data_IF_434179642228
#
_entry.id   IF_434179642228
#
_cell.length_a   1.000
_cell.length_b   1.000
_cell.length_c   1.000
_cell.angle_alpha   90.00
_cell.angle_beta   90.00
_cell.angle_gamma   90.00
#
_symmetry.space_group_name_H-M   'P 1'
#
loop_
_entity.id
_entity.type
_entity.pdbx_description
1 polymer ?
#
# COMPACT_ATOMS: atom_id res chain seq x y z
N UNK A 1 24.49 -30.52 7.53
CA UNK A 1 23.49 -30.79 6.20
C UNK A 1 22.33 -30.17 6.90
N UNK A 2 21.51 -29.36 6.93
CA UNK A 2 20.03 -29.53 7.17
C UNK A 2 19.29 -30.46 5.87
N UNK A 3 18.44 -31.08 6.11
CA UNK A 3 17.96 -31.85 5.46
C UNK A 3 17.05 -31.14 4.85
N UNK A 4 17.09 -31.16 2.98
CA UNK A 4 16.00 -30.46 2.12
C UNK A 4 14.76 -30.60 2.50
N UNK A 5 13.55 -29.80 2.44
CA UNK A 5 12.41 -30.41 2.47
C UNK A 5 11.84 -31.29 1.51
N UNK A 6 11.60 -31.47 1.55
CA UNK A 6 10.63 -32.77 0.27
C UNK A 6 10.21 -32.03 -0.65
N UNK A 7 9.90 -32.23 -1.74
CA UNK A 7 9.32 -31.03 -2.76
C UNK A 7 7.80 -31.47 -2.76
N UNK A 8 6.89 -31.83 -2.08
CA UNK A 8 5.82 -32.05 -1.43
C UNK A 8 5.52 -30.85 -0.45
N UNK A 9 6.43 -31.15 0.32
CA UNK A 9 6.19 -29.94 1.40
C UNK A 9 6.52 -28.24 0.93
N UNK A 10 7.54 -28.33 0.40
CA UNK A 10 8.53 -27.36 -0.46
C UNK A 10 6.39 -26.29 -1.55
N UNK A 11 5.82 -27.38 -2.03
CA UNK A 11 4.90 -26.67 -2.83
C UNK A 11 3.92 -26.50 -2.24
N UNK A 12 3.52 -27.41 -1.45
CA UNK A 12 2.27 -27.09 0.10
C UNK A 12 2.69 -25.48 0.91
N UNK A 13 4.02 -24.86 1.15
CA UNK A 13 4.57 -23.81 1.38
C UNK A 13 3.90 -23.36 0.40
N UNK A 14 4.93 -22.84 -1.21
CA UNK A 14 4.40 -22.07 -1.96
C UNK A 14 3.08 -21.81 -1.96
N UNK A 15 2.28 -22.73 -1.89
CA UNK A 15 0.63 -22.58 -2.69
C UNK A 15 -0.29 -21.84 -1.35
N UNK A 16 0.85 -21.88 -0.36
CA UNK A 16 0.50 -20.83 1.30
C UNK A 16 0.87 -19.58 1.16
N UNK A 17 1.34 -19.72 0.65
CA UNK A 17 2.22 -18.05 0.05
C UNK A 17 1.42 -17.56 -0.69
N UNK A 18 1.08 -18.12 -1.27
CA UNK A 18 0.45 -17.43 -2.49
C UNK A 18 0.78 -16.55 -3.57
N UNK A 19 2.37 -17.19 -3.69
CA UNK A 19 3.30 -16.81 -4.69
C UNK A 19 3.33 -17.35 -6.11
N UNK A 20 2.40 -17.07 -7.24
CA UNK A 20 2.62 -17.97 -8.26
C UNK A 20 4.19 -17.50 -8.82
N UNK A 21 4.65 -16.46 -8.60
CA UNK A 21 5.84 -16.31 -9.37
C UNK A 21 7.01 -16.78 -8.72
N UNK A 22 6.90 -16.52 -7.25
CA UNK A 22 8.17 -17.52 -6.55
C UNK A 22 8.03 -19.15 -6.75
N UNK A 23 7.11 -19.57 -6.60
CA UNK A 23 6.57 -21.12 -6.79
C UNK A 23 7.41 -21.81 -8.05
N UNK A 24 6.94 -20.34 -9.19
CA UNK A 24 7.93 -21.05 -10.42
C UNK A 24 8.99 -20.37 -10.91
N UNK A 25 9.83 -19.43 -9.81
CA UNK A 25 10.95 -19.04 -9.71
C UNK A 25 11.45 -20.27 -9.28
N UNK A 26 12.07 -20.97 -7.91
CA UNK A 26 12.20 -22.14 -7.43
C UNK A 26 12.19 -23.40 -8.12
N UNK A 27 11.20 -23.21 -8.82
CA UNK A 27 10.91 -24.51 -9.79
C UNK A 27 10.00 -25.85 -9.08
N UNK A 28 8.61 -25.32 -8.15
CA UNK A 28 8.61 -26.08 -7.61
C UNK A 28 7.17 -26.61 -8.00
N UNK A 29 6.24 -27.34 -8.07
CA UNK A 29 5.15 -27.74 -8.83
C UNK A 29 4.00 -26.75 -7.42
N UNK A 30 3.19 -26.02 -8.17
CA UNK A 30 2.20 -25.53 -7.78
C UNK A 30 0.28 -25.40 -7.99
N UNK A 31 -0.12 -25.48 -7.19
CA UNK A 31 -1.60 -25.32 -7.62
C UNK A 31 -2.16 -23.82 -7.30
N UNK A 32 -1.58 -22.85 -7.41
CA UNK A 32 -1.78 -21.62 -7.68
C UNK A 32 -2.37 -20.97 -9.16
N UNK A 33 -3.02 -20.46 -9.39
CA UNK A 33 -3.83 -19.92 -10.97
C UNK A 33 -2.73 -19.39 -11.09
N UNK A 34 -2.49 -19.17 -12.57
CA UNK A 34 -1.29 -17.93 -13.31
C UNK A 34 -2.16 -16.55 -13.43
N UNK A 35 -1.46 -15.84 -12.59
CA UNK A 35 -1.84 -14.42 -12.25
C UNK A 35 -2.51 -13.51 -13.89
N UNK A 36 -3.42 -12.57 -13.42
CA UNK A 36 -4.14 -11.72 -14.75
C UNK A 36 -2.92 -11.23 -15.38
N UNK A 37 -1.91 -10.55 -14.85
CA UNK A 37 -1.38 -9.62 -15.25
C UNK A 37 -0.29 -10.70 -16.76
N UNK A 38 0.27 -12.00 -15.94
CA UNK A 38 0.88 -12.77 -16.99
C UNK A 38 -0.17 -13.32 -18.51
N UNK A 39 -1.02 -13.03 -18.31
CA UNK A 39 -2.07 -13.60 -19.61
C UNK A 39 -1.47 -13.08 -20.80
N UNK A 40 -0.97 -11.69 -20.90
CA UNK A 40 -0.08 -11.40 -22.25
C UNK A 40 1.37 -11.81 -22.07
N UNK A 41 1.87 -12.09 -21.16
CA UNK A 41 3.57 -12.51 -21.07
C UNK A 41 3.81 -13.29 -22.12
N UNK A 42 5.06 -12.91 -22.34
CA UNK A 42 6.18 -13.16 -24.00
C UNK A 42 6.64 -15.17 -23.24
N UNK A 43 7.01 -15.18 -24.20
CA UNK A 43 8.16 -16.32 -24.19
C UNK A 43 9.80 -15.88 -23.24
N UNK A 44 9.87 -14.83 -23.36
CA UNK A 44 11.04 -14.12 -23.00
C UNK A 44 10.47 -13.65 -21.41
N UNK A 45 9.27 -13.11 -21.27
CA UNK A 45 8.64 -13.10 -19.91
C UNK A 45 9.12 -14.43 -18.90
N UNK A 46 8.63 -15.56 -19.60
CA UNK A 46 8.75 -17.03 -18.77
C UNK A 46 9.47 -17.11 -18.70
N UNK A 47 10.98 -17.37 -19.80
CA UNK A 47 12.37 -17.48 -19.62
C UNK A 47 13.20 -16.38 -18.27
N UNK A 48 12.69 -15.43 -17.73
CA UNK A 48 13.30 -14.79 -17.02
C UNK A 48 12.87 -15.29 -15.72
N UNK A 49 11.57 -15.77 -15.32
CA UNK A 49 11.37 -15.88 -14.20
C UNK A 49 12.34 -16.58 -13.07
N UNK A 50 13.17 -17.68 -13.82
CA UNK A 50 14.21 -18.42 -12.93
C UNK A 50 15.78 -17.93 -12.65
N UNK A 51 15.60 -16.52 -13.36
CA UNK A 51 17.12 -15.52 -13.29
C UNK A 51 18.14 -16.28 -14.12
N UNK A 52 17.80 -18.04 -15.21
CA UNK A 52 18.90 -18.57 -15.66
C UNK A 52 19.11 -17.92 -17.25
N UNK A 53 20.34 -17.23 -16.86
CA UNK A 53 21.02 -16.41 -18.32
C UNK A 53 20.72 -17.84 -19.57
N UNK A 54 20.94 -19.31 -19.25
CA UNK A 54 20.72 -19.99 -20.53
C UNK A 54 19.34 -19.53 -20.80
N UNK A 55 18.37 -19.79 -19.97
CA UNK A 55 16.95 -20.15 -20.39
C UNK A 55 16.86 -18.99 -21.13
N UNK A 56 17.15 -17.65 -20.63
CA UNK A 56 17.02 -16.32 -21.40
C UNK A 56 17.36 -15.98 -22.70
N UNK A 57 18.70 -16.60 -22.99
CA UNK A 57 19.03 -16.34 -23.90
C UNK A 57 18.54 -17.91 -25.46
N UNK A 58 17.92 -18.88 -24.75
CA UNK A 58 17.53 -19.50 -25.47
C UNK A 58 15.83 -19.27 -25.80
N UNK A 59 15.62 -18.32 -25.16
CA UNK A 59 14.38 -17.82 -25.38
C UNK A 59 14.26 -16.81 -26.53
N UNK A 60 15.91 -16.29 -27.23
CA UNK A 60 15.99 -15.14 -27.85
C UNK A 60 15.42 -14.51 -28.05
N UNK A 61 15.24 -13.03 -27.36
CA UNK A 61 14.67 -11.49 -26.47
C UNK A 61 14.75 -11.05 -28.23
N UNK A 62 13.45 -10.80 -28.93
CA UNK A 62 13.29 -9.67 -30.04
C UNK A 62 12.25 -8.93 -30.08
N UNK A 63 12.02 -7.85 -31.14
CA UNK A 63 11.37 -6.85 -31.70
C UNK A 63 10.11 -8.13 -31.09
N UNK A 64 9.72 -9.25 -31.53
CA UNK A 64 8.58 -9.97 -31.67
C UNK A 64 8.51 -10.50 -30.47
N UNK A 65 9.22 -10.97 -29.96
CA UNK A 65 9.19 -11.70 -28.59
C UNK A 65 10.20 -11.09 -27.08
N UNK A 66 9.12 -9.52 -26.98
CA UNK A 66 10.05 -9.13 -26.15
C UNK A 66 9.83 -9.20 -24.69
N UNK A 67 11.07 -8.59 -23.77
CA UNK A 67 10.14 -8.70 -22.52
C UNK A 67 9.68 -7.62 -22.08
N UNK A 68 8.59 -7.85 -21.49
CA UNK A 68 7.43 -6.90 -21.43
C UNK A 68 7.65 -6.42 -19.65
N UNK A 69 7.18 -5.48 -19.68
CA UNK A 69 6.38 -4.93 -18.68
C UNK A 69 6.39 -5.72 -16.96
N UNK A 70 6.06 -7.12 -16.97
CA UNK A 70 5.68 -7.72 -16.28
C UNK A 70 6.48 -8.80 -16.26
N UNK A 71 7.52 -9.18 -16.89
CA UNK A 71 8.77 -9.85 -17.39
C UNK A 71 9.66 -8.62 -16.04
N UNK A 72 10.03 -7.48 -16.44
CA UNK A 72 10.83 -6.20 -15.82
C UNK A 72 10.65 -6.01 -14.97
N UNK A 73 9.71 -6.28 -14.18
CA UNK A 73 9.40 -5.76 -12.71
C UNK A 73 9.54 -7.21 -12.02
N UNK A 74 8.90 -8.38 -12.19
CA UNK A 74 9.59 -9.87 -11.92
C UNK A 74 11.27 -9.97 -11.59
N UNK A 75 12.07 -9.56 -12.88
CA UNK A 75 13.80 -9.16 -12.72
C UNK A 75 13.96 -8.42 -11.67
N UNK A 76 13.30 -7.52 -11.01
CA UNK A 76 13.53 -6.56 -10.15
C UNK A 76 13.41 -6.99 -8.88
N UNK A 77 12.34 -7.57 -9.12
CA UNK A 77 11.77 -8.34 -7.80
C UNK A 77 12.34 -9.33 -7.00
N UNK A 78 13.02 -9.87 -8.14
CA UNK A 78 13.57 -11.07 -7.46
C UNK A 78 14.98 -10.98 -7.26
N UNK A 79 15.74 -9.61 -8.08
CA UNK A 79 17.53 -8.87 -8.03
C UNK A 79 17.76 -9.47 -9.04
N UNK A 80 17.47 -10.14 -10.00
CA UNK A 80 18.40 -10.88 -10.97
C UNK A 80 19.10 -10.36 -12.14
N UNK A 81 20.59 -9.19 -10.99
CA UNK A 81 21.37 -8.48 -11.68
C UNK A 81 21.80 -8.76 -12.89
N UNK A 82 22.40 -10.15 -13.22
CA UNK A 82 22.93 -10.77 -14.38
C UNK A 82 21.70 -10.88 -15.39
N UNK A 83 20.24 -11.11 -15.36
CA UNK A 83 19.27 -10.53 -15.89
C UNK A 83 19.24 -9.43 -17.10
N UNK A 84 19.52 -8.38 -15.62
CA UNK A 84 19.62 -6.56 -16.17
C UNK A 84 20.85 -6.83 -16.98
N UNK A 85 22.07 -6.89 -16.27
CA UNK A 85 23.19 -6.70 -17.23
C UNK A 85 23.13 -7.22 -18.40
N UNK A 86 22.64 -8.47 -18.65
CA UNK A 86 22.35 -9.10 -20.05
C UNK A 86 21.17 -8.60 -21.35
N UNK A 87 20.10 -7.87 -20.62
CA UNK A 87 19.47 -6.86 -21.47
C UNK A 87 20.13 -5.01 -21.97
N UNK A 88 20.79 -4.97 -20.72
CA UNK A 88 21.81 -3.68 -21.15
C UNK A 88 22.60 -3.76 -22.30
N UNK A 89 23.55 -4.86 -22.24
CA UNK A 89 24.65 -5.25 -22.77
C UNK A 89 24.35 -5.74 -23.93
N UNK A 90 23.30 -6.45 -24.16
CA UNK A 90 23.02 -7.13 -25.84
C UNK A 90 21.55 -6.74 -26.49
N UNK A 91 20.85 -6.01 -25.59
CA UNK A 91 19.52 -5.47 -25.80
C UNK A 91 19.16 -4.31 -25.40
N UNK A 92 19.97 -3.27 -25.86
CA UNK A 92 19.74 -2.13 -24.98
C UNK A 92 18.90 -1.03 -25.35
N UNK A 93 18.01 -1.07 -26.77
CA UNK A 93 16.98 -0.93 -26.68
C UNK A 93 15.67 -0.75 -26.16
N UNK A 94 15.73 -2.40 -26.21
CA UNK A 94 14.49 -3.19 -25.54
C UNK A 94 14.94 -2.83 -23.97
N UNK A 95 16.03 -2.35 -23.61
CA UNK A 95 16.23 -2.04 -21.98
C UNK A 95 15.59 -0.68 -21.94
N UNK A 96 16.08 0.15 -22.57
CA UNK A 96 15.60 1.29 -22.47
C UNK A 96 13.90 1.27 -22.70
N UNK A 97 13.57 0.54 -23.51
CA UNK A 97 11.93 0.81 -23.35
C UNK A 97 11.34 0.13 -22.61
N UNK A 98 11.40 -1.30 -21.93
CA UNK A 98 11.02 -1.93 -20.81
C UNK A 98 11.02 -1.06 -19.43
N UNK A 99 12.29 -0.70 -19.44
CA UNK A 99 13.18 -0.17 -18.11
C UNK A 99 12.62 1.17 -17.68
N UNK A 100 12.32 1.82 -18.54
CA UNK A 100 12.04 3.22 -18.88
C UNK A 100 10.96 3.76 -17.51
N UNK A 101 10.80 5.32 -17.22
CA UNK A 101 9.79 5.50 -16.20
C UNK A 101 10.62 5.65 -14.84
N UNK A 102 11.76 5.22 -14.40
CA UNK A 102 12.72 5.19 -13.19
C UNK A 102 11.93 3.39 -12.60
N UNK A 103 11.55 2.70 -13.65
CA UNK A 103 11.07 1.49 -13.04
C UNK A 103 12.25 1.12 -11.53
N UNK A 104 13.18 0.37 -11.90
CA UNK A 104 14.46 -0.18 -11.50
C UNK A 104 14.65 0.65 -10.17
N UNK A 105 14.94 1.87 -9.25
CA UNK A 105 14.54 2.41 -8.16
C UNK A 105 13.81 2.33 -7.53
N UNK A 106 12.32 2.47 -8.04
CA UNK A 106 11.13 2.59 -7.45
C UNK A 106 10.91 0.80 -7.09
N UNK A 107 11.00 -0.11 -8.01
CA UNK A 107 10.60 -1.60 -7.71
C UNK A 107 11.27 -1.92 -7.01
N UNK A 108 12.96 -1.80 -7.22
CA UNK A 108 14.08 -1.90 -6.16
C UNK A 108 13.59 -1.61 -4.79
N UNK A 109 13.28 -0.84 -4.39
CA UNK A 109 13.43 -0.15 -3.28
C UNK A 109 11.94 -0.57 -2.56
N UNK A 110 10.70 -0.86 -3.47
CA UNK A 110 9.86 -1.49 -2.97
C UNK A 110 9.87 -2.56 -2.50
N UNK A 111 11.25 -3.76 -3.04
CA UNK A 111 11.73 -5.01 -2.76
C UNK A 111 12.71 -5.34 -2.30
N UNK A 112 12.81 -4.15 -1.52
CA UNK A 112 14.39 -4.37 -0.61
C UNK A 112 15.39 -4.84 -1.60
N UNK A 113 15.67 -4.18 -2.96
CA UNK A 113 16.91 -5.00 -3.59
C UNK A 113 18.19 -4.20 -3.76
N UNK A 114 18.99 -4.12 -2.41
CA UNK A 114 19.61 -3.29 -2.92
C UNK A 114 20.95 -3.88 -3.67
N UNK A 115 21.39 -4.90 -3.95
CA UNK A 115 21.80 -5.31 -5.25
C UNK A 115 21.69 -4.52 -6.57
N UNK A 116 20.31 -4.53 -6.75
CA UNK A 116 19.83 -4.17 -8.01
C UNK A 116 20.18 -2.71 -7.34
N UNK A 117 19.69 -1.45 -6.66
CA UNK A 117 20.12 -0.16 -6.41
C UNK A 117 21.38 0.27 -6.35
N UNK A 118 22.22 -0.49 -6.16
CA UNK A 118 23.65 -0.62 -5.81
C UNK A 118 24.72 -0.81 -7.53
N UNK A 119 23.77 -1.90 -8.47
CA UNK A 119 24.03 -2.43 -9.60
C UNK A 119 23.97 -0.93 -10.43
N UNK A 120 22.12 -0.36 -10.33
CA UNK A 120 21.77 0.66 -10.87
C UNK A 120 22.57 1.89 -10.94
N UNK A 121 22.55 2.51 -9.29
CA UNK A 121 23.76 3.58 -8.69
C UNK A 121 25.02 3.63 -9.23
N UNK A 122 25.78 2.53 -9.79
CA UNK A 122 26.61 2.21 -10.60
C UNK A 122 26.97 2.41 -12.01
N UNK A 123 25.46 2.15 -12.82
CA UNK A 123 25.63 2.33 -13.63
C UNK A 123 25.36 3.69 -13.99
N UNK A 124 24.61 4.27 -13.64
CA UNK A 124 24.38 5.69 -14.26
C UNK A 124 24.94 6.66 -13.39
N UNK A 125 25.96 6.31 -12.23
CA UNK A 125 27.23 7.09 -11.87
C UNK A 125 28.63 7.04 -12.92
N UNK A 126 28.62 5.73 -13.66
CA UNK A 126 30.07 5.71 -14.22
C UNK A 126 29.56 5.66 -15.65
N UNK A 127 28.16 5.54 -16.42
CA UNK A 127 28.34 5.43 -17.66
C UNK A 127 26.48 5.62 -17.72
N UNK A 128 26.25 7.21 -17.65
CA UNK A 128 25.18 7.94 -17.81
C UNK A 128 24.33 7.55 -19.05
N UNK A 129 24.91 7.55 -20.00
CA UNK A 129 24.44 7.24 -21.66
C UNK A 129 23.99 6.00 -21.77
N UNK A 130 23.93 4.90 -20.79
CA UNK A 130 23.70 3.46 -20.81
C UNK A 130 22.34 3.37 -19.99
N UNK A 131 22.27 3.90 -18.47
CA UNK A 131 21.63 4.41 -17.37
C UNK A 131 21.89 5.07 -17.12
N UNK A 132 20.65 6.27 -18.18
CA UNK A 132 20.01 7.43 -17.14
C UNK A 132 19.99 7.91 -15.80
N UNK A 133 20.35 8.89 -15.03
CA UNK A 133 20.26 8.98 -13.63
C UNK A 133 18.58 9.51 -13.85
N UNK A 134 18.29 9.00 -11.74
CA UNK A 134 17.13 9.37 -12.10
C UNK A 134 16.14 10.66 -12.01
N UNK A 135 15.23 10.46 -12.43
CA UNK A 135 14.34 11.94 -13.05
C UNK A 135 14.03 12.25 -11.41
N UNK A 136 13.71 13.51 -11.56
CA UNK A 136 13.53 14.65 -10.22
C UNK A 136 12.03 14.19 -9.70
N UNK A 137 12.10 13.62 -8.48
CA UNK A 137 10.84 12.75 -7.52
C UNK A 137 10.92 11.66 -7.82
N UNK A 138 11.49 10.83 -8.17
CA UNK A 138 11.59 9.13 -8.70
C UNK A 138 12.57 9.12 -7.52
N UNK A 139 13.52 9.74 -6.76
CA UNK A 139 13.87 9.28 -5.42
C UNK A 139 12.58 8.69 -4.29
N UNK A 140 12.24 10.43 -4.10
CA UNK A 140 11.30 10.47 -3.61
C UNK A 140 9.89 9.65 -3.55
N UNK A 141 9.41 9.07 -4.92
CA UNK A 141 9.27 8.03 -5.28
C UNK A 141 9.44 6.55 -4.48
N UNK A 142 10.49 6.40 -4.77
CA UNK A 142 11.21 5.16 -4.18
C UNK A 142 11.33 5.32 -2.55
N UNK A 143 11.91 6.24 -1.89
CA UNK A 143 11.56 5.89 -0.84
C UNK A 143 10.35 6.01 0.05
N UNK A 144 9.39 6.71 -0.41
CA UNK A 144 8.28 6.43 -0.11
C UNK A 144 7.64 4.99 -0.32
N UNK A 145 7.11 4.42 -1.80
CA UNK A 145 7.48 2.73 -1.89
C UNK A 145 8.09 2.36 -0.77
N UNK A 146 9.49 2.05 -0.64
CA UNK A 146 10.09 1.44 0.43
C UNK A 146 9.08 1.71 1.31
N UNK A 147 8.77 2.77 2.41
CA UNK A 147 8.42 2.78 3.43
C UNK A 147 6.70 2.42 3.29
N UNK A 148 6.31 2.56 2.41
CA UNK A 148 4.81 1.30 1.94
C UNK A 148 5.02 0.03 2.13
N UNK A 149 6.24 -0.49 1.77
CA UNK A 149 6.86 -1.66 1.76
C UNK A 149 7.27 -2.60 3.18
N UNK A 150 7.60 -1.44 3.87
CA UNK A 150 8.61 -2.24 5.50
C UNK A 150 9.48 -2.39 4.95
N UNK A 151 10.40 -1.44 3.81
CA UNK A 151 11.36 -2.22 3.43
C UNK A 151 12.57 -1.04 3.92
N UNK A 152 12.83 -0.87 5.32
CA UNK A 152 13.94 0.06 6.20
C UNK A 152 15.14 -0.45 5.37
N UNK A 153 15.57 -1.71 4.93
CA UNK A 153 16.73 -1.74 4.24
C UNK A 153 17.18 -0.79 3.40
N UNK A 154 16.03 -0.59 2.58
CA UNK A 154 16.14 0.37 1.34
C UNK A 154 16.08 1.79 1.83
N UNK A 155 15.53 2.25 3.24
CA UNK A 155 15.54 3.74 3.38
C UNK A 155 16.58 4.01 4.14
N UNK A 156 17.85 2.82 4.63
CA UNK A 156 18.66 3.23 5.02
C UNK A 156 20.02 3.03 4.00
N UNK A 157 19.67 2.59 2.96
CA UNK A 157 20.39 2.68 1.74
C UNK A 157 20.43 3.67 0.53
N UNK A 158 19.43 4.21 1.03
CA UNK A 158 19.10 5.76 0.23
C UNK A 158 19.57 6.74 0.95
N UNK A 159 19.16 6.52 2.51
CA UNK A 159 19.84 7.59 3.25
C UNK A 159 21.36 7.84 3.28
N UNK A 160 22.01 6.58 3.15
CA UNK A 160 23.65 6.41 3.00
C UNK A 160 24.30 6.28 1.35
N UNK A 161 23.17 6.96 0.55
CA UNK A 161 23.89 6.55 -1.11
C UNK A 161 24.69 7.46 -1.39
N UNK A 162 24.51 8.58 -0.48
CA UNK A 162 25.68 9.48 -1.12
C UNK A 162 24.80 10.71 -2.24
N UNK A 163 23.68 10.36 -2.90
CA UNK A 163 22.30 11.45 -2.93
C UNK A 163 21.36 11.92 -2.52
N UNK A 164 21.00 12.98 -2.13
CA UNK A 164 19.74 14.18 -1.55
C UNK A 164 19.09 12.70 -1.54
N UNK A 165 18.87 12.94 -0.03
CA UNK A 165 17.60 11.72 0.48
C UNK A 165 16.32 12.32 0.68
N UNK A 166 15.77 12.47 -0.42
CA UNK A 166 13.79 12.63 -0.95
C UNK A 166 13.05 11.62 -0.41
N UNK A 167 12.05 12.35 -0.18
CA UNK A 167 10.73 11.74 0.52
C UNK A 167 9.70 12.55 0.20
N UNK A 168 8.45 12.15 0.50
CA UNK A 168 7.45 13.28 0.79
C UNK A 168 6.21 12.75 1.97
N UNK A 169 5.29 13.53 2.00
CA UNK A 169 4.45 12.92 3.21
C UNK A 169 4.11 11.46 2.98
N UNK A 170 3.66 10.92 1.81
CA UNK A 170 3.34 9.88 1.23
C UNK A 170 4.26 8.50 2.06
N UNK A 171 5.19 8.76 2.63
CA UNK A 171 6.28 8.18 3.31
C UNK A 171 5.94 7.02 4.63
N UNK A 172 5.34 8.40 5.46
CA UNK A 172 5.21 7.93 6.45
C UNK A 172 2.91 7.61 6.51
N UNK A 173 2.38 8.13 5.26
CA UNK A 173 1.59 7.75 5.15
C UNK A 173 1.03 6.43 5.08
N UNK A 174 1.76 5.94 4.06
CA UNK A 174 1.57 5.04 3.39
C UNK A 174 2.21 3.90 4.51
N UNK A 175 3.18 4.21 5.38
CA UNK A 175 3.66 3.40 6.49
C UNK A 175 2.70 3.08 7.15
N UNK A 176 1.83 4.14 7.92
CA UNK A 176 0.27 4.33 8.32
C UNK A 176 -0.69 3.15 8.07
N UNK A 177 -0.68 3.41 6.74
CA UNK A 177 -1.85 2.82 5.86
C UNK A 177 -1.69 1.24 5.75
N UNK A 178 -0.08 0.64 5.87
CA UNK A 178 0.24 -0.51 5.52
C UNK A 178 0.54 -1.51 6.49
N UNK A 179 0.44 -0.87 8.14
CA UNK A 179 0.84 -1.48 9.16
C UNK A 179 2.19 -1.47 9.19
N UNK A 180 3.21 -0.83 8.85
CA UNK A 180 4.68 -0.87 8.74
C UNK A 180 5.14 -0.02 10.00
N UNK A 181 4.88 -0.29 11.51
CA UNK A 181 6.00 0.25 12.54
C UNK A 181 7.11 0.00 12.41
N UNK A 182 7.78 -1.16 11.64
CA UNK A 182 9.13 -0.74 11.96
C UNK A 182 9.88 -0.11 10.67
N UNK A 183 9.33 0.92 9.74
CA UNK A 183 9.39 1.87 9.22
C UNK A 183 9.00 2.86 10.03
N UNK A 184 7.97 2.97 10.60
CA UNK A 184 8.30 4.19 11.68
C UNK A 184 8.85 4.69 12.89
N UNK A 185 9.18 3.24 13.37
CA UNK A 185 10.15 2.71 14.17
C UNK A 185 11.37 4.05 13.64
N UNK A 186 12.37 3.20 12.22
CA UNK A 186 13.30 3.44 11.26
C UNK A 186 13.14 5.77 11.59
N UNK A 187 11.94 6.38 11.27
CA UNK A 187 11.68 7.53 10.69
C UNK A 187 11.97 8.67 12.13
N UNK A 188 11.06 7.69 13.34
CA UNK A 188 11.05 8.17 14.18
C UNK A 188 12.88 8.35 14.96
N UNK A 189 13.81 7.22 15.02
CA UNK A 189 14.79 7.06 15.14
C UNK A 189 15.36 7.95 14.23
N UNK A 190 15.67 7.91 12.50
CA UNK A 190 16.49 8.81 12.13
C UNK A 190 15.96 10.31 12.19
N UNK A 191 15.30 10.62 12.64
CA UNK A 191 14.56 12.02 13.06
C UNK A 191 15.18 12.79 14.70
N UNK A 192 15.10 11.60 15.60
CA UNK A 192 16.08 11.87 16.59
C UNK A 192 17.77 11.79 16.27
N UNK A 193 18.36 10.84 15.78
CA UNK A 193 19.71 10.97 15.62
C UNK A 193 20.63 11.44 14.73
N UNK A 194 19.73 11.83 13.48
CA UNK A 194 20.22 12.58 12.81
C UNK A 194 19.69 13.95 11.87
N UNK A 195 18.42 13.80 12.62
CA UNK A 195 17.85 15.52 12.59
C UNK A 195 16.96 15.24 10.89
N UNK A 196 16.58 14.38 10.37
CA UNK A 196 15.79 13.93 9.27
C UNK A 196 14.16 14.61 10.14
N UNK A 197 13.85 15.75 8.98
CA UNK A 197 12.96 16.30 9.14
C UNK A 197 11.52 15.64 8.83
N UNK A 198 10.82 15.10 9.77
CA UNK A 198 9.53 14.24 9.50
C UNK A 198 8.15 15.11 8.89
N UNK A 199 7.83 14.48 8.00
CA UNK A 199 6.84 15.00 6.82
C UNK A 199 5.39 13.99 7.32
N UNK A 200 5.08 14.49 8.33
CA UNK A 200 4.07 13.81 9.19
C UNK A 200 2.50 13.07 8.06
N UNK A 201 2.35 14.77 7.49
CA UNK A 201 0.95 14.29 6.73
C UNK A 201 -0.32 13.92 7.41
N UNK A 202 -1.13 12.96 6.58
CA UNK A 202 -2.38 12.09 7.33
C UNK A 202 -2.06 11.02 7.37
N UNK A 203 -0.93 10.50 8.43
CA UNK A 203 -0.95 9.31 8.97
C UNK A 203 -1.91 8.30 9.41
N UNK A 204 -2.54 9.18 10.41
CA UNK A 204 -3.63 8.96 11.51
C UNK A 204 -4.69 8.61 10.97
N UNK A 205 -5.01 9.56 10.17
CA UNK A 205 -6.75 9.19 9.09
C UNK A 205 -6.37 8.03 8.38
N UNK A 206 -4.81 7.28 7.76
CA UNK A 206 -5.30 6.26 7.12
C UNK A 206 -5.02 5.15 7.44
N UNK A 207 -4.13 5.09 8.74
CA UNK A 207 -4.21 4.34 9.80
C UNK A 207 -5.75 3.53 10.12
N UNK A 208 -6.66 4.86 10.32
CA UNK A 208 -7.93 4.75 10.82
C UNK A 208 -8.82 3.93 9.69
N UNK A 209 -8.54 4.34 8.42
CA UNK A 209 -9.83 3.99 7.56
C UNK A 209 -8.85 2.46 6.61
N UNK A 210 -7.73 2.24 7.36
CA UNK A 210 -7.57 0.40 7.02
C UNK A 210 -8.00 -0.11 8.46
N UNK A 211 -7.92 0.07 9.92
CA UNK A 211 -8.19 -0.41 10.60
C UNK A 211 -6.81 -0.91 11.75
N UNK A 212 -5.72 0.34 11.19
CA UNK A 212 -4.71 -0.51 12.19
C UNK A 212 -4.68 0.23 13.62
N UNK A 213 -5.14 -0.09 14.70
CA UNK A 213 -4.64 0.21 15.78
C UNK A 213 -3.68 -0.09 16.50
N UNK A 214 -2.78 -0.71 16.17
CA UNK A 214 -1.39 -0.49 16.15
C UNK A 214 -0.85 0.19 15.88
N UNK A 215 -0.75 0.83 14.75
CA UNK A 215 -0.34 2.27 14.37
C UNK A 215 -0.86 3.47 15.14
N UNK A 216 -1.70 3.80 14.91
CA UNK A 216 -2.27 4.80 16.44
C UNK A 216 -1.89 4.44 17.43
N UNK A 217 -2.06 3.75 18.36
CA UNK A 217 -1.34 3.59 19.27
C UNK A 217 0.03 4.05 19.15
N UNK A 218 1.25 3.24 18.07
CA UNK A 218 2.50 4.15 17.81
C UNK A 218 2.64 5.40 17.90
N UNK A 219 1.86 5.94 17.69
CA UNK A 219 1.53 7.57 16.55
C UNK A 219 1.23 8.01 18.18
N UNK A 220 -0.02 8.00 18.84
CA UNK A 220 0.01 8.35 20.38
C UNK A 220 1.02 8.14 21.35
N UNK A 221 1.99 7.18 21.48
CA UNK A 221 3.09 7.53 22.36
C UNK A 221 4.68 7.82 21.37
N UNK A 222 4.34 8.27 20.25
CA UNK A 222 5.58 8.13 19.46
C UNK A 222 5.97 9.49 20.00
N UNK A 223 6.13 10.18 20.84
CA UNK A 223 6.46 11.26 21.50
C UNK A 223 6.59 12.84 19.88
N UNK A 224 5.90 12.18 19.16
CA UNK A 224 5.50 13.46 17.55
C UNK A 224 4.44 13.62 17.89
N UNK A 225 4.13 14.91 17.05
CA UNK A 225 2.93 15.39 17.10
C UNK A 225 2.40 14.84 16.32
N UNK A 226 1.02 14.10 16.19
CA UNK A 226 0.32 13.11 15.27
C UNK A 226 -0.51 14.27 14.65
N UNK A 227 -0.50 14.30 13.39
CA UNK A 227 -1.80 15.40 12.43
C UNK A 227 -2.79 14.34 12.19
N UNK A 228 -3.95 14.81 12.04
CA UNK A 228 -4.82 14.32 11.86
C UNK A 228 -6.30 15.00 12.07
N UNK A 229 -7.37 14.84 10.92
CA UNK A 229 -8.64 15.30 11.30
C UNK A 229 -9.89 14.95 11.04
N UNK A 230 -11.36 15.42 11.19
CA UNK A 230 -12.42 14.52 11.05
C UNK A 230 -12.08 13.19 10.19
N UNK A 231 -11.48 13.49 8.80
CA UNK A 231 -11.42 11.69 7.97
C UNK A 231 -10.74 10.81 8.65
N UNK A 232 -10.21 10.78 9.90
CA UNK A 232 -10.07 9.83 10.92
C UNK A 232 -11.26 9.06 11.15
N UNK A 233 -12.30 9.29 11.85
CA UNK A 233 -13.63 8.82 12.30
C UNK A 233 -14.28 8.26 11.25
N UNK A 234 -14.43 9.52 10.24
CA UNK A 234 -15.08 9.54 8.80
C UNK A 234 -15.05 8.07 8.03
N UNK A 235 -13.51 7.91 7.64
CA UNK A 235 -12.88 6.85 7.13
C UNK A 235 -12.82 5.79 7.95
N UNK A 236 -12.72 5.69 8.91
CA UNK A 236 -13.06 4.58 9.82
C UNK A 236 -14.99 4.10 10.05
N UNK A 237 -15.88 4.89 9.65
CA UNK A 237 -16.91 4.78 9.66
C UNK A 237 -17.65 4.48 8.64
N UNK A 238 -16.38 4.98 7.63
CA UNK A 238 -17.10 4.07 5.91
C UNK A 238 -16.76 2.82 5.84
N UNK A 239 -15.60 2.26 6.56
CA UNK A 239 -14.76 1.04 6.07
C UNK A 239 -15.28 0.39 7.73
N UNK A 240 -15.91 0.28 7.97
CA UNK A 240 -16.87 -0.67 8.79
C UNK A 240 -15.93 -0.69 10.55
N UNK A 241 -14.91 0.42 10.43
CA UNK A 241 -13.70 -0.17 11.37
C UNK A 241 -13.88 0.51 13.04
N UNK A 242 -15.04 -0.22 13.73
CA UNK A 242 -15.77 -0.38 15.20
C UNK A 242 -14.46 -0.60 15.84
N UNK A 243 -13.39 -1.32 15.95
CA UNK A 243 -12.35 -1.07 17.15
C UNK A 243 -11.67 0.07 16.48
N UNK A 244 -11.07 0.86 15.71
CA UNK A 244 -10.53 1.98 15.81
C UNK A 244 -11.49 3.00 16.17
N UNK A 245 -12.84 3.24 16.27
CA UNK A 245 -13.26 3.98 16.86
C UNK A 245 -13.50 4.20 18.31
N UNK A 246 -13.48 2.93 18.63
CA UNK A 246 -13.34 2.28 20.29
C UNK A 246 -12.22 2.97 20.76
N UNK A 247 -10.81 2.79 20.24
CA UNK A 247 -9.45 3.33 20.23
C UNK A 247 -9.74 5.04 20.42
N UNK A 248 -10.25 5.14 19.47
CA UNK A 248 -10.24 7.05 19.64
C UNK A 248 -10.99 7.19 20.28
N UNK A 249 -12.57 6.62 21.44
CA UNK A 249 -12.98 7.36 21.99
C UNK A 249 -12.32 6.86 23.77
N UNK A 250 -11.01 5.74 23.67
CA UNK A 250 -10.38 5.67 24.68
C UNK A 250 -8.83 6.24 24.70
N UNK A 251 -8.41 6.72 23.54
CA UNK A 251 -7.07 7.51 23.13
C UNK A 251 -6.52 8.82 24.16
N UNK A 252 -7.86 9.76 24.75
CA UNK A 252 -7.30 10.44 25.17
C UNK A 252 -7.39 11.97 24.27
N UNK A 253 -6.68 11.39 22.88
CA UNK A 253 -6.71 12.07 21.86
C UNK A 253 -8.21 13.12 21.72
N UNK A 254 -7.85 14.72 21.23
CA UNK A 254 -9.00 15.22 20.59
C UNK A 254 -9.57 14.64 19.52
N UNK A 255 -11.03 14.02 19.76
CA UNK A 255 -12.41 13.80 18.95
C UNK A 255 -12.67 15.16 18.24
N UNK A 256 -12.50 14.69 16.55
CA UNK A 256 -12.30 15.89 15.45
C UNK A 256 -13.53 14.72 14.29
N UNK A 257 -15.00 14.97 14.28
CA UNK A 257 -15.66 14.41 13.87
C UNK A 257 -16.96 15.53 13.45
N UNK A 258 -17.65 14.84 12.60
CA UNK A 258 -19.09 15.58 12.15
C UNK A 258 -20.38 14.49 11.75
N UNK A 259 -21.32 14.97 10.81
CA UNK A 259 -22.05 14.51 10.36
C UNK A 259 -21.89 13.19 9.29
N UNK A 260 -20.91 13.41 8.72
CA UNK A 260 -20.09 12.69 7.40
C UNK A 260 -19.60 11.53 7.87
N UNK A 261 -20.08 11.14 8.87
CA UNK A 261 -19.10 9.58 9.85
C UNK A 261 -20.79 9.02 9.95
N UNK A 262 -21.57 9.39 9.62
CA UNK A 262 -23.13 8.96 9.75
C UNK A 262 -23.28 8.68 8.38
N UNK A 263 -23.34 9.98 7.47
CA UNK A 263 -23.95 9.20 6.10
C UNK A 263 -23.16 8.28 5.70
N UNK A 264 -21.55 8.38 5.78
CA UNK A 264 -20.74 7.68 5.36
C UNK A 264 -20.81 6.16 6.09
N UNK A 265 -21.24 6.10 7.07
CA UNK A 265 -21.56 4.44 7.66
C UNK A 265 -23.09 4.14 6.55
N UNK A 266 -23.60 4.91 6.57
CA UNK A 266 -25.13 4.54 5.95
C UNK A 266 -25.05 4.27 3.98
N UNK A 267 -24.26 5.05 3.47
CA UNK A 267 -23.70 5.31 2.62
C UNK A 267 -23.02 3.39 1.75
N UNK A 268 -21.81 3.07 3.16
CA UNK A 268 -21.15 1.82 2.85
C UNK A 268 -22.31 0.85 3.35
N UNK A 269 -23.16 0.53 3.97
CA UNK A 269 -24.61 -0.13 4.77
C UNK A 269 -22.99 -0.68 6.10
N UNK A 270 -22.98 -0.04 7.02
CA UNK A 270 -22.30 -0.38 7.88
C UNK A 270 -23.04 -0.44 9.66
N UNK A 271 -24.30 -0.83 9.64
CA UNK A 271 -25.11 -0.60 10.72
C UNK A 271 -24.36 -0.61 11.71
N UNK A 272 -22.97 -1.41 12.22
CA UNK A 272 -22.50 -1.79 13.03
C UNK A 272 -21.68 -0.82 13.71
N UNK A 273 -21.30 -0.01 13.38
CA UNK A 273 -20.96 1.60 13.44
C UNK A 273 -22.14 2.60 13.41
N UNK A 274 -23.08 2.55 12.98
CA UNK A 274 -24.41 3.01 13.68
C UNK A 274 -24.68 2.75 15.15
N UNK A 275 -24.68 1.35 15.15
CA UNK A 275 -25.12 0.76 16.36
C UNK A 275 -23.99 1.73 17.54
N UNK A 276 -22.34 1.87 16.84
CA UNK A 276 -21.66 2.09 17.57
C UNK A 276 -21.32 3.84 18.33
N UNK A 277 -21.53 4.82 17.22
CA UNK A 277 -21.90 6.01 17.59
C UNK A 277 -23.14 6.08 18.52
N UNK A 278 -24.60 5.27 17.93
CA UNK A 278 -25.48 5.31 19.47
C UNK A 278 -24.95 5.22 20.51
N UNK A 279 -24.39 4.09 21.08
CA UNK A 279 -24.05 3.92 21.94
C UNK A 279 -22.64 4.79 22.47
N UNK A 280 -22.00 5.27 22.19
CA UNK A 280 -20.65 6.09 22.18
C UNK A 280 -20.97 6.96 23.05
N UNK A 281 -22.36 7.66 22.87
CA UNK A 281 -22.77 9.14 23.65
C UNK A 281 -22.32 10.27 23.29
N UNK A 282 -21.14 10.31 21.77
CA UNK A 282 -20.71 11.15 21.64
C UNK A 282 -21.70 12.19 21.09
N UNK A 283 -21.82 13.43 20.85
CA UNK A 283 -22.72 14.84 20.38
C UNK A 283 -23.21 14.77 19.01
N UNK A 284 -23.43 13.67 18.09
CA UNK A 284 -23.05 13.77 17.29
C UNK A 284 -24.82 13.76 16.43
N UNK A 285 -24.47 14.66 15.44
CA UNK A 285 -26.15 15.04 14.67
C UNK A 285 -26.03 14.37 13.31
N UNK A 286 -27.19 14.56 13.14
CA UNK A 286 -27.86 14.47 11.30
C UNK A 286 -28.81 14.99 11.06
N UNK A 287 -29.88 15.09 9.65
CA UNK A 287 -30.55 15.63 8.58
C UNK A 287 -31.11 14.14 8.31
N UNK A 288 -32.52 14.58 8.35
CA UNK A 288 -32.92 13.10 7.77
C UNK A 288 -32.79 12.84 5.98
N UNK A 289 -32.60 13.94 5.30
CA UNK A 289 -32.14 14.45 3.80
C UNK A 289 -31.20 13.74 3.87
N UNK A 290 -30.23 13.95 4.67
CA UNK A 290 -28.35 13.47 4.10
C UNK A 290 -28.59 11.55 4.35
N UNK A 291 -28.91 11.62 5.34
CA UNK A 291 -29.45 10.43 5.83
C UNK A 291 -30.18 9.25 4.80
N UNK A 292 -31.17 9.61 3.96
CA UNK A 292 -31.79 9.06 2.36
C UNK A 292 -30.98 9.07 1.66
N UNK A 293 -30.48 10.37 0.90
CA UNK A 293 -29.57 10.50 -0.08
C UNK A 293 -28.22 9.87 0.21
N UNK A 294 -27.74 9.50 1.56
CA UNK A 294 -26.73 8.39 1.36
C UNK A 294 -27.04 7.13 1.30
N UNK A 295 -28.69 6.49 1.61
CA UNK A 295 -29.12 5.67 0.91
C UNK A 295 -29.26 5.34 -0.25
N UNK A 296 -29.85 6.03 -1.11
CA UNK A 296 -29.99 6.28 -2.22
C UNK A 296 -28.52 5.72 -3.07
N UNK A 297 -27.40 6.71 -2.26
CA UNK A 297 -26.08 6.58 -3.25
C UNK A 297 -25.36 5.51 -2.49
N UNK A 298 -26.17 4.25 -2.17
CA UNK A 298 -25.39 3.08 -1.47
C UNK A 298 -24.03 2.79 -2.23
N UNK A 299 -23.61 2.25 -2.24
CA UNK A 299 -22.22 1.36 -3.06
C UNK A 299 -22.31 0.26 -2.62
N UNK A 300 -22.73 -0.58 -1.15
CA UNK A 300 -22.39 -1.65 -0.90
C UNK A 300 -23.97 -1.99 -1.00
N UNK A 301 -23.93 -3.19 -1.66
CA UNK A 301 -25.26 -4.07 -1.64
C UNK A 301 -25.80 -4.39 -0.39
N UNK A 302 -27.09 -4.29 0.06
CA UNK A 302 -27.41 -4.15 1.73
C UNK A 302 -28.31 -3.41 1.87
N UNK A 303 -29.42 -3.57 2.85
CA UNK A 303 -30.75 -2.87 3.18
C UNK A 303 -30.14 -2.64 4.87
N UNK A 304 -29.24 -3.03 5.37
CA UNK A 304 -29.36 -3.03 7.21
C UNK A 304 -29.14 -1.72 7.71
N UNK A 305 -28.18 -1.00 7.16
CA UNK A 305 -28.04 0.30 7.68
C UNK A 305 -29.77 1.31 7.14
N UNK A 306 -30.35 0.93 6.40
CA UNK A 306 -31.86 1.33 6.10
C UNK A 306 -32.64 0.52 7.56
N UNK A 307 -32.83 -0.66 7.54
CA UNK A 307 -33.01 -1.21 8.94
C UNK A 307 -32.63 -1.00 9.88
N UNK A 308 -31.74 -0.45 10.22
CA UNK A 308 -31.03 0.57 11.47
C UNK A 308 -31.71 1.39 12.04
N UNK A 309 -31.88 2.40 10.79
CA UNK A 309 -32.39 3.53 10.83
C UNK A 309 -33.98 3.95 11.21
N UNK A 310 -34.60 2.73 10.08
CA UNK A 310 -36.27 2.11 10.90
C UNK A 310 -36.46 1.92 12.33
N UNK A 311 -35.57 0.99 12.91
CA UNK A 311 -35.67 0.87 13.98
C UNK A 311 -35.07 1.80 14.93
N UNK A 312 -34.36 3.24 14.60
CA UNK A 312 -34.07 4.48 15.74
C UNK A 312 -35.49 5.04 15.46
N UNK A 313 -36.58 5.03 14.63
CA UNK A 313 -37.50 5.90 14.52
C UNK A 313 -37.26 7.13 13.49
N UNK A 314 -36.66 7.00 12.66
CA UNK A 314 -36.37 7.85 11.13
C UNK A 314 -37.75 7.07 9.87
N UNK A 315 -38.49 8.27 10.37
CA UNK A 315 -39.68 8.18 9.12
C UNK A 315 -39.74 8.46 7.99
N UNK A 316 -39.19 7.51 6.85
CA UNK A 316 -39.03 8.10 5.30
C UNK A 316 -40.19 8.74 4.74
N UNK A 317 -41.48 8.71 5.47
CA UNK A 317 -42.75 9.07 4.81
C UNK A 317 -42.92 10.80 5.56
N UNK A 318 -42.10 11.36 5.89
CA UNK A 318 -41.71 12.16 6.64
C UNK A 318 -41.66 13.69 5.64
N UNK A 319 -42.39 15.19 6.55
CA UNK A 319 -42.72 15.87 5.61
C UNK A 319 -41.70 16.75 5.32
N UNK A 320 -41.14 17.38 4.34
CA UNK A 320 -39.58 18.52 3.81
C UNK A 320 -39.50 19.17 5.00
N UNK A 321 -40.44 19.89 6.05
CA UNK A 321 -39.78 20.56 7.06
C UNK A 321 -38.87 20.04 8.12
N UNK A 322 -39.47 18.76 8.38
CA UNK A 322 -38.94 17.45 9.17
C UNK A 322 -37.43 17.28 8.41
N UNK A 323 -37.42 16.75 7.20
CA UNK A 323 -36.15 16.39 6.50
C UNK A 323 -35.19 17.43 6.64
N UNK A 324 -35.26 18.78 7.06
CA UNK A 324 -34.40 19.33 6.85
C UNK A 324 -33.31 19.82 8.32
N UNK A 325 -34.70 19.54 9.57
CA UNK A 325 -34.17 19.67 10.88
C UNK A 325 -33.26 18.98 11.25
N UNK A 326 -32.40 19.85 11.95
CA UNK A 326 -30.73 18.81 12.49
C UNK A 326 -31.56 18.12 13.91
N UNK A 327 -30.97 16.89 13.92
CA UNK A 327 -31.38 15.80 15.05
C UNK A 327 -30.27 15.29 15.50
N UNK A 328 -30.18 15.05 17.09
CA UNK A 328 -28.92 14.42 17.48
C UNK A 328 -29.55 12.55 17.62
N UNK A 329 -28.12 12.07 17.27
CA UNK A 329 -28.08 10.53 17.51
C UNK A 329 -28.61 10.05 18.82
N UNK A 330 -28.38 10.97 19.55
CA UNK A 330 -27.90 10.42 21.30
C UNK A 330 -28.92 11.29 22.39
#
# INVERSE_FOLDING_TARGET
MTPDLPVEILADIMDHVGDWELAKAVGVPTSLPQPLDWTRATPTDFAVITGRLSAVRKANPSAENPLTKVGASLVIRFGYVNVLEYFLSQHHKMFLDVFDGDLIPIKASRHGRLNVLSWWKHGFEQHPDLIPPPKRGSIAEAVDRASRSGQVESLDWWLNCGHPFEYTEASLEYASQKNQIAVLDWWRKQHKTKGIPLKIGRAMDMASAQGHVEVLEWWARSELDPKYDRHALQHASCHGKVEVLQWWLGSGLPLIFDQEALTGATRHNRPEVLEWWDKSGLPIHYRMCDIEEALEESISPGNEAREWWKRKGVDFNANDKEWMKLQSLN
#
